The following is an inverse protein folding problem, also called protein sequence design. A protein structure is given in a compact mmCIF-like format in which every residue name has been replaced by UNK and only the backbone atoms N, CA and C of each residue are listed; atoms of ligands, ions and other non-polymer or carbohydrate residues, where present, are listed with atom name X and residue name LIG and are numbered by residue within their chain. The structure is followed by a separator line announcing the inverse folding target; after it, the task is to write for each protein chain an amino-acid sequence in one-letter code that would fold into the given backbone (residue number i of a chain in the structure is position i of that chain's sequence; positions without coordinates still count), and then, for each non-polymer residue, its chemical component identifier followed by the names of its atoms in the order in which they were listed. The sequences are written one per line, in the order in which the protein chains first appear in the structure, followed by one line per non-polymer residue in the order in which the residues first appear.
data_IF_225723027786
#
_entry.id   IF_225723027786
#
_cell.length_a   1.000
_cell.length_b   1.000
_cell.length_c   1.000
_cell.angle_alpha   90.00
_cell.angle_beta   90.00
_cell.angle_gamma   90.00
#
_symmetry.space_group_name_H-M   'P 1'
#
loop_
_entity.id
_entity.type
_entity.pdbx_description
1 polymer ?
#
# COMPACT_ATOMS: atom_id res chain seq x y z
N UNK A 1 14.03 -2.69 12.75
CA UNK A 1 15.13 -1.27 12.56
C UNK A 1 15.10 -1.55 11.09
N UNK A 2 15.48 -3.00 10.20
CA UNK A 2 15.86 -3.22 8.84
C UNK A 2 14.64 -2.71 7.83
N UNK A 3 13.43 -3.32 8.39
CA UNK A 3 12.21 -2.74 7.69
C UNK A 3 12.03 -1.38 7.50
N UNK A 4 12.27 -0.69 8.62
CA UNK A 4 11.81 0.97 8.58
C UNK A 4 12.96 1.75 7.82
N UNK A 5 14.12 1.16 7.46
CA UNK A 5 15.70 1.80 7.22
C UNK A 5 15.48 1.18 5.19
N UNK A 6 14.44 0.27 5.10
CA UNK A 6 14.41 -0.03 3.35
C UNK A 6 13.14 1.22 2.86
N UNK A 7 12.63 1.33 4.00
CA UNK A 7 11.31 2.26 3.18
C UNK A 7 12.15 3.98 3.49
N UNK A 8 13.23 4.04 2.93
CA UNK A 8 13.69 5.06 3.01
C UNK A 8 14.36 5.71 2.04
N UNK A 9 14.49 4.58 0.73
CA UNK A 9 14.86 3.99 -0.49
C UNK A 9 13.94 4.10 -1.37
N UNK A 10 14.28 5.03 -1.65
CA UNK A 10 13.40 5.37 -3.29
C UNK A 10 12.17 3.77 -3.83
N UNK A 11 11.38 3.91 -4.14
CA UNK A 11 10.47 2.41 -4.78
C UNK A 11 11.08 2.01 -6.04
N UNK A 12 11.23 2.62 -6.62
CA UNK A 12 12.02 2.49 -8.16
C UNK A 12 13.65 2.30 -8.13
N UNK A 13 14.55 2.56 -7.08
CA UNK A 13 15.42 2.17 -6.58
C UNK A 13 15.48 0.81 -6.53
N UNK A 14 15.16 0.77 -5.07
CA UNK A 14 14.37 -1.16 -4.86
C UNK A 14 13.85 -1.77 -5.95
N UNK A 15 12.81 -1.53 -6.94
CA UNK A 15 12.76 -2.17 -8.38
C UNK A 15 14.34 -2.63 -8.90
N UNK A 16 15.58 -1.66 -9.71
CA UNK A 16 16.23 -1.97 -9.98
C UNK A 16 16.98 -2.42 -9.02
N UNK A 17 17.17 -2.48 -7.83
CA UNK A 17 18.13 -3.19 -7.29
C UNK A 17 17.52 -5.02 -7.04
N UNK A 18 16.16 -5.57 -6.89
CA UNK A 18 15.46 -6.37 -7.08
C UNK A 18 15.88 -7.17 -8.67
N UNK A 19 15.58 -6.41 -9.54
CA UNK A 19 15.97 -6.92 -11.18
C UNK A 19 16.84 -7.13 -11.16
N UNK A 20 18.17 -6.17 -11.54
CA UNK A 20 19.98 -6.18 -11.66
C UNK A 20 20.64 -6.84 -10.84
N UNK A 21 20.10 -7.12 -9.63
CA UNK A 21 21.28 -7.44 -8.24
C UNK A 21 20.68 -9.01 -8.17
N UNK A 22 19.03 -8.56 -7.46
CA UNK A 22 18.99 -9.75 -6.94
C UNK A 22 18.41 -10.93 -7.69
N UNK A 23 17.63 -10.88 -8.07
CA UNK A 23 16.81 -11.55 -9.64
C UNK A 23 18.03 -11.83 -10.80
N UNK A 24 19.15 -10.94 -10.65
CA UNK A 24 19.97 -11.16 -12.38
C UNK A 24 20.57 -12.21 -13.00
N UNK A 25 20.80 -13.35 -11.77
CA UNK A 25 20.79 -14.40 -12.59
C UNK A 25 20.23 -15.47 -12.27
N UNK A 26 18.70 -15.38 -12.22
CA UNK A 26 17.18 -16.10 -12.60
C UNK A 26 16.38 -15.36 -13.02
N UNK A 27 15.94 -16.54 -14.44
CA UNK A 27 15.47 -15.97 -15.03
C UNK A 27 13.38 -15.64 -14.90
N UNK A 28 13.48 -14.88 -14.07
CA UNK A 28 12.14 -14.66 -13.25
C UNK A 28 11.19 -13.04 -14.45
N UNK A 29 10.06 -13.43 -14.16
CA UNK A 29 9.37 -12.24 -15.06
C UNK A 29 10.02 -10.90 -14.59
N UNK A 30 9.68 -9.79 -14.87
CA UNK A 30 10.02 -8.58 -14.63
C UNK A 30 8.69 -8.23 -13.61
N UNK A 31 7.60 -8.98 -13.80
CA UNK A 31 6.32 -8.73 -12.99
C UNK A 31 6.56 -9.16 -11.58
N UNK A 32 7.34 -10.46 -11.79
CA UNK A 32 7.34 -11.19 -10.07
C UNK A 32 8.23 -10.23 -9.22
N UNK A 33 9.01 -9.45 -10.03
CA UNK A 33 10.07 -8.45 -9.48
C UNK A 33 9.54 -7.48 -8.96
N UNK A 34 8.57 -6.76 -9.73
CA UNK A 34 7.88 -6.01 -8.96
C UNK A 34 7.39 -6.20 -7.85
N UNK A 35 6.28 -7.42 -8.05
CA UNK A 35 5.78 -7.77 -6.66
C UNK A 35 6.69 -7.62 -5.54
N UNK A 36 7.66 -8.06 -5.71
CA UNK A 36 8.52 -8.48 -4.87
C UNK A 36 8.71 -7.45 -4.03
N UNK A 37 9.80 -6.47 -4.90
CA UNK A 37 10.49 -4.74 -4.68
C UNK A 37 9.18 -4.21 -4.37
N UNK A 38 8.06 -4.08 -4.45
CA UNK A 38 7.17 -3.07 -4.12
C UNK A 38 6.41 -3.72 -2.95
N UNK A 39 6.23 -5.18 -2.61
CA UNK A 39 5.84 -6.07 -1.27
C UNK A 39 7.18 -5.44 -0.22
N UNK A 40 7.95 -5.45 -0.15
CA UNK A 40 9.22 -5.28 0.66
C UNK A 40 9.04 -3.64 1.16
N UNK A 41 8.80 -3.04 -0.30
CA UNK A 41 8.69 -1.60 0.10
C UNK A 41 7.65 -1.31 1.07
N UNK A 42 6.35 -1.63 0.47
CA UNK A 42 5.66 -1.39 1.03
C UNK A 42 5.08 -1.75 2.75
N UNK A 43 5.39 -3.06 2.84
CA UNK A 43 5.83 -3.35 4.37
C UNK A 43 5.97 -3.04 5.05
N UNK A 44 6.82 -1.84 4.94
CA UNK A 44 7.82 -0.93 6.32
C UNK A 44 6.94 0.15 6.39
N UNK A 45 6.08 0.50 5.57
CA UNK A 45 4.83 1.75 5.45
C UNK A 45 3.52 1.04 6.12
N UNK A 46 3.05 -0.39 6.08
CA UNK A 46 2.25 -0.79 6.49
C UNK A 46 2.54 -1.34 8.30
N UNK A 47 3.56 -1.61 8.26
CA UNK A 47 4.01 -1.98 9.66
C UNK A 47 3.77 -0.20 10.11
N UNK A 48 4.33 0.60 9.95
CA UNK A 48 4.28 2.29 10.55
C UNK A 48 2.75 2.23 10.75
N UNK A 49 1.62 2.14 9.86
CA UNK A 49 0.59 2.59 9.97
C UNK A 49 0.01 1.82 11.45
N UNK A 50 0.23 0.09 11.50
CA UNK A 50 -0.43 -0.58 12.56
C UNK A 50 0.49 -0.64 13.77
N UNK A 51 1.59 0.28 13.68
CA UNK A 51 1.93 1.02 14.78
C UNK A 51 1.54 2.48 15.44
N UNK A 52 1.22 3.25 14.50
CA UNK A 52 0.47 4.44 14.52
C UNK A 52 -1.11 3.92 15.56
N UNK A 53 -1.29 3.15 14.56
CA UNK A 53 -3.04 2.95 15.11
C UNK A 53 -2.90 2.22 16.76
N UNK A 54 -2.58 1.39 16.61
CA UNK A 54 -2.00 0.98 17.97
C UNK A 54 -1.54 2.02 19.30
N UNK A 55 -0.72 2.94 18.96
CA UNK A 55 -0.51 3.62 19.66
C UNK A 55 -1.60 4.55 20.31
N UNK A 56 -2.62 5.22 19.07
CA UNK A 56 -3.68 5.63 19.57
C UNK A 56 -4.49 5.32 20.37
N UNK A 57 -4.51 3.80 21.16
CA UNK A 57 -5.70 3.23 21.64
C UNK A 57 -5.20 3.87 23.46
N UNK A 58 -5.57 4.61 24.13
CA UNK A 58 -5.71 5.64 24.97
C UNK A 58 -4.83 3.56 26.51
N UNK A 59 -3.80 3.64 27.28
CA UNK A 59 -3.42 3.29 28.14
C UNK A 59 -4.46 2.55 28.86
N UNK A 60 -5.50 3.84 29.59
CA UNK A 60 -6.44 3.32 30.29
C UNK A 60 -7.50 2.19 29.42
N UNK A 61 -7.68 2.09 28.51
CA UNK A 61 -8.01 1.14 28.07
C UNK A 61 -7.71 -0.26 28.18
N UNK A 62 -6.25 -0.14 28.16
CA UNK A 62 -5.63 -1.64 28.60
C UNK A 62 -5.99 -2.10 30.12
N UNK A 63 -6.31 -1.03 31.45
CA UNK A 63 -6.41 -1.28 32.64
C UNK A 63 -7.56 -1.34 32.62
N UNK A 64 -8.82 -0.71 32.01
CA UNK A 64 -10.50 -1.00 31.96
C UNK A 64 -10.61 -2.89 31.64
N UNK A 65 -10.09 -2.68 30.17
CA UNK A 65 -9.95 -4.19 29.76
C UNK A 65 -9.87 -5.48 31.69
N UNK A 66 -8.29 -5.23 31.87
CA UNK A 66 -7.75 -6.33 32.85
C UNK A 66 -9.02 -5.89 33.74
N UNK A 67 -9.33 -5.03 34.25
CA UNK A 67 -10.81 -5.15 35.53
C UNK A 67 -11.68 -5.58 34.50
N UNK A 68 -12.15 -6.05 33.74
CA UNK A 68 -13.34 -6.36 33.40
C UNK A 68 -12.68 -8.20 33.26
N UNK A 69 -11.54 -8.47 33.69
CA UNK A 69 -11.23 -10.02 33.61
C UNK A 69 -10.56 -9.73 31.78
N UNK A 70 -10.45 -9.19 30.97
CA UNK A 70 -9.92 -9.82 29.74
C UNK A 70 -8.59 -9.19 29.66
N UNK A 71 -7.53 -10.69 29.69
CA UNK A 71 -6.64 -10.59 29.68
C UNK A 71 -5.81 -11.60 27.93
N UNK A 72 -4.85 -11.24 27.54
CA UNK A 72 -4.18 -11.58 26.94
C UNK A 72 -4.72 -11.26 25.45
N UNK A 73 -5.18 -12.48 24.36
CA UNK A 73 -5.83 -11.97 23.23
C UNK A 73 -6.90 -11.40 23.37
N UNK A 74 -7.96 -11.76 24.62
CA UNK A 74 -8.70 -11.54 24.64
C UNK A 74 -9.19 -9.69 24.64
N UNK A 75 -8.27 -9.27 25.51
CA UNK A 75 -8.14 -7.68 25.57
C UNK A 75 -8.17 -6.88 24.36
N UNK A 76 -6.93 -7.65 23.24
CA UNK A 76 -6.68 -7.07 21.72
C UNK A 76 -7.90 -7.46 21.30
N UNK A 77 -8.35 -8.39 21.03
CA UNK A 77 -9.42 -8.80 20.23
C UNK A 77 -10.80 -7.86 20.23
N UNK A 78 -11.32 -7.73 21.43
CA UNK A 78 -12.53 -7.42 22.20
C UNK A 78 -12.40 -5.72 22.39
N UNK A 79 -11.32 -5.16 22.32
CA UNK A 79 -11.34 -3.87 23.47
C UNK A 79 -10.10 -2.57 22.61
N UNK A 80 -9.02 -3.90 22.03
CA UNK A 80 -7.83 -2.85 21.65
C UNK A 80 -7.97 -2.36 19.94
N UNK A 81 -7.87 -3.63 19.49
CA UNK A 81 -8.05 -3.69 17.42
C UNK A 81 -9.05 -3.01 17.08
N UNK A 82 -10.55 -2.91 17.50
CA UNK A 82 -11.88 -2.40 16.99
C UNK A 82 -10.81 -0.29 17.23
N UNK A 83 -11.01 -0.22 18.41
CA UNK A 83 -10.59 0.95 18.43
C UNK A 83 -9.34 1.18 17.32
N UNK A 84 -8.23 0.67 18.05
CA UNK A 84 -7.27 0.53 16.62
C UNK A 84 -7.33 0.73 15.25
N UNK A 85 -8.24 -0.22 14.72
CA UNK A 85 -8.27 -0.08 13.21
C UNK A 85 -8.71 0.80 12.64
N UNK A 86 -9.95 1.78 13.27
CA UNK A 86 -10.38 3.21 13.03
C UNK A 86 -9.76 4.15 12.64
N UNK A 87 -8.48 4.41 13.13
CA UNK A 87 -7.59 5.57 12.66
C UNK A 87 -6.46 5.01 11.54
N UNK A 88 -6.33 3.67 11.20
CA UNK A 88 -5.40 2.84 10.73
C UNK A 88 -6.33 2.94 8.99
N UNK A 89 -7.51 3.45 8.77
CA UNK A 89 -7.92 3.08 7.48
C UNK A 89 -7.51 4.02 6.33
N UNK A 90 -7.72 5.51 7.13
CA UNK A 90 -6.95 6.04 5.94
C UNK A 90 -5.86 6.37 5.50
N UNK A 91 -5.31 5.81 6.59
CA UNK A 91 -3.48 5.76 6.37
C UNK A 91 -3.54 4.53 5.65
N UNK A 92 -4.33 3.54 5.61
CA UNK A 92 -4.00 2.30 4.94
C UNK A 92 -4.49 2.61 3.66
N UNK A 93 -5.67 3.77 3.29
CA UNK A 93 -6.05 3.67 1.92
C UNK A 93 -5.07 5.13 1.38
N UNK A 94 -4.07 5.38 2.40
CA UNK A 94 -3.08 6.44 1.65
C UNK A 94 -1.84 5.83 1.30
N UNK A 95 -1.64 5.27 1.67
CA UNK A 95 0.04 4.12 1.53
C UNK A 95 -0.47 2.79 0.43
N UNK A 96 -1.88 2.49 0.63
CA UNK A 96 -2.52 1.74 -0.71
C UNK A 96 -1.96 2.59 -2.67
N UNK A 97 -2.76 3.77 -1.96
CA UNK A 97 -2.84 4.67 -3.13
C UNK A 97 -1.12 4.76 -3.82
N UNK A 98 -0.25 5.31 -2.92
CA UNK A 98 1.33 5.17 -2.61
C UNK A 98 1.70 4.12 -3.28
N UNK A 99 1.47 3.28 -3.06
CA UNK A 99 1.94 1.72 -4.21
C UNK A 99 1.40 1.59 -4.99
N UNK A 100 -0.61 2.45 -5.58
CA UNK A 100 -0.76 2.34 -7.32
C UNK A 100 0.06 3.36 -7.73
N UNK A 101 0.64 4.22 -7.35
CA UNK A 101 1.19 5.19 -8.30
C UNK A 101 3.05 4.34 -8.42
N UNK A 102 3.23 3.91 -7.46
CA UNK A 102 5.03 3.24 -7.32
C UNK A 102 4.66 1.92 -8.83
N UNK A 103 3.23 1.11 -9.01
CA UNK A 103 3.55 0.66 -9.71
C UNK A 103 3.88 0.63 -11.07
N UNK A 104 3.86 2.09 -11.69
CA UNK A 104 3.72 2.88 -12.98
C UNK A 104 5.64 2.76 -12.80
N UNK A 105 6.57 2.54 -12.11
CA UNK A 105 8.06 2.09 -12.09
C UNK A 105 8.43 1.30 -12.79
N UNK A 106 7.33 -0.25 -12.98
CA UNK A 106 7.22 -1.17 -13.78
C UNK A 106 7.72 -1.06 -15.25
N UNK A 107 7.12 0.02 -15.76
CA UNK A 107 7.84 0.08 -17.30
C UNK A 107 9.24 0.46 -17.27
N UNK A 108 10.18 0.88 -16.70
CA UNK A 108 11.51 1.45 -16.35
C UNK A 108 11.94 -0.14 -16.80
N UNK A 109 11.51 -1.40 -16.21
CA UNK A 109 12.36 -2.56 -16.64
C UNK A 109 11.64 -3.51 -17.71
N UNK A 110 10.96 -2.47 -18.45
CA UNK A 110 10.45 -3.30 -19.52
C UNK A 110 8.94 -3.84 -19.64
N UNK A 111 8.48 -3.68 -18.34
CA UNK A 111 7.06 -4.51 -18.19
C UNK A 111 5.65 -3.21 -18.64
N UNK A 112 4.93 -3.80 -19.18
CA UNK A 112 3.52 -3.26 -20.05
C UNK A 112 2.90 -2.50 -18.45
N UNK A 113 2.37 -1.49 -18.66
CA UNK A 113 1.75 -0.93 -17.57
C UNK A 113 1.11 0.33 -18.21
N UNK A 114 -0.06 0.91 -17.59
CA UNK A 114 -0.76 2.01 -17.93
C UNK A 114 0.05 3.05 -18.47
N UNK A 115 1.24 3.78 -17.53
CA UNK A 115 1.88 5.21 -18.04
C UNK A 115 3.04 4.49 -19.52
N UNK A 116 3.41 3.26 -19.65
CA UNK A 116 3.97 2.81 -20.72
C UNK A 116 3.25 2.52 -22.26
N UNK A 117 1.65 2.04 -21.70
CA UNK A 117 1.08 2.08 -22.92
C UNK A 117 0.45 4.09 -23.08
N UNK A 118 0.42 4.47 -22.78
CA UNK A 118 0.23 6.32 -22.95
C UNK A 118 1.50 6.55 -23.94
N UNK A 119 2.42 6.23 -23.43
CA UNK A 119 3.49 6.64 -23.86
C UNK A 119 3.98 6.04 -25.61
N UNK A 120 3.13 4.72 -25.79
CA UNK A 120 3.21 4.01 -27.01
C UNK A 120 2.60 4.78 -28.13
N UNK A 121 1.14 5.25 -27.09
CA UNK A 121 -0.31 5.57 -28.15
C UNK A 121 0.65 6.95 -28.56
N UNK A 122 0.91 8.05 -27.39
CA UNK A 122 1.94 9.39 -27.85
C UNK A 122 3.04 9.20 -28.94
N UNK A 123 3.46 8.18 -29.04
CA UNK A 123 4.63 7.89 -30.00
C UNK A 123 3.50 7.47 -31.17
N UNK A 124 3.04 6.94 -31.15
CA UNK A 124 2.35 6.46 -32.69
C UNK A 124 1.15 7.54 -33.22
N UNK A 125 0.04 8.34 -32.30
CA UNK A 125 -0.69 9.53 -32.45
C UNK A 125 0.16 10.80 -32.77
N UNK A 126 1.18 11.30 -32.34
CA UNK A 126 1.85 12.30 -31.84
C UNK A 126 1.10 13.16 -31.17
N UNK A 127 -0.37 13.06 -30.65
CA UNK A 127 -0.79 13.65 -29.28
C UNK A 127 -0.34 12.93 -27.82
N UNK A 128 -0.26 14.21 -27.15
CA UNK A 128 0.44 14.35 -25.52
C UNK A 128 -1.02 14.30 -25.04
N UNK A 129 -1.93 15.16 -25.19
CA UNK A 129 -3.02 15.75 -24.54
C UNK A 129 -3.94 14.13 -24.16
N UNK A 130 -4.41 13.89 -24.67
CA UNK A 130 -5.21 12.94 -25.03
C UNK A 130 -4.72 11.64 -24.31
N UNK A 131 -3.86 10.99 -24.29
CA UNK A 131 -3.64 10.10 -23.71
C UNK A 131 -3.07 9.95 -22.39
N UNK A 132 -2.49 11.31 -21.71
CA UNK A 132 -1.94 11.59 -20.42
C UNK A 132 -3.01 12.26 -19.94
N UNK A 133 -4.60 12.72 -20.17
CA UNK A 133 -5.88 12.87 -19.46
C UNK A 133 -6.35 11.83 -19.26
N UNK A 134 -6.53 10.45 -20.33
CA UNK A 134 -7.03 9.26 -20.06
C UNK A 134 -6.50 8.52 -18.77
N UNK A 135 -5.16 8.21 -19.12
CA UNK A 135 -4.55 7.95 -17.58
C UNK A 135 -4.48 8.53 -16.51
N UNK A 136 -4.92 9.95 -16.65
CA UNK A 136 -4.75 10.25 -15.13
C UNK A 136 -6.26 10.28 -14.63
N UNK A 137 -7.05 9.95 -15.24
CA UNK A 137 -8.82 10.19 -14.96
C UNK A 137 -8.79 8.51 -14.74
N UNK A 138 -8.32 7.33 -15.67
CA UNK A 138 -7.81 6.08 -14.77
C UNK A 138 -7.38 6.11 -13.26
N UNK A 139 -6.23 6.88 -13.10
CA UNK A 139 -5.68 6.61 -11.49
C UNK A 139 -6.16 7.41 -10.75
N UNK A 140 -7.45 8.42 -11.16
CA UNK A 140 -7.64 8.98 -10.19
C UNK A 140 -9.21 8.33 -9.68
N UNK A 141 -9.82 7.29 -10.59
CA UNK A 141 -10.83 6.17 -10.45
C UNK A 141 -10.31 4.89 -9.33
N UNK A 142 -9.18 4.83 -9.78
CA UNK A 142 -8.61 3.40 -9.36
C UNK A 142 -8.38 3.49 -7.45
N UNK A 143 -8.00 5.25 -7.79
CA UNK A 143 -7.34 5.42 -6.16
C UNK A 143 -8.62 5.86 -5.02
N UNK A 144 -9.64 6.62 -5.96
CA UNK A 144 -11.22 6.19 -5.34
C UNK A 144 -11.51 5.02 -5.18
N UNK A 145 -11.69 3.97 -6.14
CA UNK A 145 -12.23 2.51 -5.26
C UNK A 145 -11.72 2.08 -4.50
N UNK A 146 -9.94 2.00 -4.42
CA UNK A 146 -9.22 1.67 -3.10
C UNK A 146 -9.93 2.62 -1.74
N UNK A 147 -10.07 3.60 -2.03
CA UNK A 147 -10.70 4.23 -0.50
C UNK A 147 -12.22 4.02 -0.21
N UNK A 148 -13.16 3.59 -1.31
CA UNK A 148 -14.40 3.30 -1.15
C UNK A 148 -14.52 1.40 -0.62
N UNK A 149 -12.80 0.86 -0.98
CA UNK A 149 -12.92 -0.59 -0.96
C UNK A 149 -12.65 -0.55 0.37
N UNK A 150 -11.76 -0.03 1.12
CA UNK A 150 -11.60 -0.02 2.35
C UNK A 150 -12.46 0.36 3.37
N UNK A 151 -13.39 1.57 3.34
CA UNK A 151 -14.49 1.84 3.97
C UNK A 151 -15.23 0.77 4.03
N UNK A 152 -16.00 0.45 3.16
CA UNK A 152 -16.31 -0.74 2.79
C UNK A 152 -16.44 -1.96 3.78
N UNK A 153 -14.93 -2.24 3.72
CA UNK A 153 -14.52 -3.49 4.48
C UNK A 153 -14.98 -3.25 5.74
N UNK A 154 -14.28 -2.21 6.76
CA UNK A 154 -14.59 -1.70 7.59
C UNK A 154 -15.47 -1.51 8.13
N UNK A 155 -17.23 -0.86 7.58
CA UNK A 155 -18.12 -0.84 8.25
C UNK A 155 -18.48 -2.28 8.34
N UNK A 156 -18.11 -3.24 7.39
CA UNK A 156 -18.53 -4.67 7.58
C UNK A 156 -18.19 -5.51 8.54
N UNK A 157 -16.80 -5.23 8.67
CA UNK A 157 -16.33 -5.62 10.05
C UNK A 157 -16.64 -5.34 11.25
N UNK A 158 -17.06 -3.98 11.54
CA UNK A 158 -16.91 -3.89 12.51
C UNK A 158 -18.61 -3.24 13.06
N UNK A 159 -19.45 -3.78 11.79
CA UNK A 159 -20.95 -3.23 11.98
C UNK A 159 -21.27 -1.29 12.83
N UNK A 160 -20.67 -1.45 11.69
CA UNK A 160 -20.71 0.62 11.99
C UNK A 160 -21.41 0.66 11.00
N UNK A 161 -23.09 0.91 11.09
CA UNK A 161 -24.11 1.41 10.39
C UNK A 161 -23.58 3.50 10.16
#
# INVERSE_FOLDING_TARGET
YFIKTIHDVPSIVLIFFFYYVVFAAVQVGGIFVCIVALGVYTSGSFIKVIDIGLSQVDANQHYAAQMLGLSGWKKYRYVILPQAVKPMIPLFAAESKVLLRATTYAGYISQMDLVKVTEMIRKETYDMLVPLVFVSIVFLILSKLIVISLDAIYKKAFNYD
#
